data_IF_947229371121
#
_entry.id   IF_947229371121
#
_cell.length_a   1.000
_cell.length_b   1.000
_cell.length_c   1.000
_cell.angle_alpha   90.00
_cell.angle_beta   90.00
_cell.angle_gamma   90.00
#
_symmetry.space_group_name_H-M   'P 1'
#
loop_
_entity.id
_entity.type
_entity.pdbx_description
1 polymer ?
#
# COMPACT_ATOMS: atom_id res chain seq x y z
N UNK A 1 -25.81 8.92 1.37
CA UNK A 1 -24.80 9.33 -0.01
C UNK A 1 -25.19 11.17 0.33
N UNK A 2 -24.40 11.73 1.48
CA UNK A 2 -25.39 13.04 1.28
C UNK A 2 -24.64 14.25 2.05
N UNK A 3 -23.45 13.98 2.89
CA UNK A 3 -23.06 15.19 4.10
C UNK A 3 -21.76 15.48 3.53
N UNK A 4 -21.28 16.19 3.16
CA UNK A 4 -20.38 17.67 2.45
C UNK A 4 -18.92 16.90 3.62
N UNK A 5 -19.16 16.60 5.03
CA UNK A 5 -18.36 15.96 5.80
C UNK A 5 -17.82 14.69 5.14
N UNK A 6 -18.25 13.86 4.31
CA UNK A 6 -17.85 12.76 3.80
C UNK A 6 -17.15 12.85 2.31
N UNK A 7 -17.49 13.54 1.66
CA UNK A 7 -16.56 14.47 0.69
C UNK A 7 -15.40 15.03 1.52
N UNK A 8 -15.87 15.74 2.16
CA UNK A 8 -14.26 16.36 2.88
C UNK A 8 -12.99 15.34 3.33
N UNK A 9 -13.68 14.45 4.23
CA UNK A 9 -12.94 13.51 4.62
C UNK A 9 -12.68 12.29 4.14
N UNK A 10 -12.92 12.24 3.29
CA UNK A 10 -12.59 11.30 1.71
C UNK A 10 -11.72 11.89 0.86
N UNK A 11 -11.65 13.15 0.95
CA UNK A 11 -10.60 13.87 0.52
C UNK A 11 -9.42 14.16 0.93
N UNK A 12 -9.56 14.45 2.04
CA UNK A 12 -8.81 14.98 3.22
C UNK A 12 -7.18 13.19 3.19
N UNK A 13 -8.52 12.51 3.70
CA UNK A 13 -7.71 10.68 3.87
C UNK A 13 -7.25 10.44 2.43
N UNK A 14 -7.36 10.88 0.84
CA UNK A 14 -6.94 10.64 -0.22
C UNK A 14 -5.64 11.64 -0.66
N UNK A 15 -5.92 12.97 0.20
CA UNK A 15 -4.85 13.72 -0.53
C UNK A 15 -3.54 13.40 0.82
N UNK A 16 -4.00 13.24 2.06
CA UNK A 16 -2.81 12.73 2.95
C UNK A 16 -2.13 11.69 2.59
N UNK A 17 -2.80 10.45 2.21
CA UNK A 17 -2.43 9.24 1.67
C UNK A 17 -1.70 9.57 0.62
N UNK A 18 -1.88 10.13 -0.17
CA UNK A 18 -1.14 10.82 -1.77
C UNK A 18 -0.17 11.05 -1.48
N UNK A 19 -0.22 12.33 -0.16
CA UNK A 19 1.01 13.12 -0.05
C UNK A 19 1.91 11.95 0.63
N UNK A 20 1.79 11.44 1.44
CA UNK A 20 3.08 10.09 2.20
C UNK A 20 3.06 9.25 1.38
N UNK A 21 2.58 8.67 0.11
CA UNK A 21 3.03 7.77 -1.06
C UNK A 21 3.69 8.62 -2.04
N UNK A 22 3.41 9.42 -2.52
CA UNK A 22 4.38 10.23 -3.57
C UNK A 22 5.78 10.60 -2.92
N UNK A 23 5.79 10.61 -1.44
CA UNK A 23 7.32 11.39 -0.72
C UNK A 23 7.40 9.55 -0.69
N UNK A 24 7.08 8.88 -0.35
CA UNK A 24 7.49 7.34 0.29
C UNK A 24 7.63 6.26 -0.60
N UNK A 25 6.53 5.56 -1.98
CA UNK A 25 6.40 5.22 -2.96
C UNK A 25 5.37 4.16 -3.00
N UNK A 26 5.09 3.67 -1.34
CA UNK A 26 4.21 2.61 -1.23
C UNK A 26 3.13 2.50 0.15
N UNK A 27 2.88 3.80 0.79
CA UNK A 27 2.52 3.99 1.90
C UNK A 27 1.05 4.49 1.95
N UNK A 28 0.48 5.22 0.85
CA UNK A 28 -1.03 5.14 0.21
C UNK A 28 -1.51 4.94 1.61
N UNK A 29 -2.00 3.20 1.95
CA UNK A 29 -3.15 2.89 2.20
C UNK A 29 -3.06 2.49 3.80
N UNK A 30 -1.93 2.87 4.15
CA UNK A 30 -1.46 3.13 5.75
C UNK A 30 -2.18 4.11 6.31
N UNK A 31 -1.77 4.99 5.38
CA UNK A 31 -2.42 6.92 5.87
C UNK A 31 -3.81 6.88 5.49
N UNK A 32 -4.04 6.98 4.60
CA UNK A 32 -5.36 6.74 3.74
C UNK A 32 -6.70 5.74 4.82
N UNK A 33 -6.30 4.62 5.17
CA UNK A 33 -6.97 3.75 5.23
C UNK A 33 -7.09 4.15 6.72
N UNK A 34 -6.26 4.95 7.93
CA UNK A 34 -6.29 5.53 9.11
C UNK A 34 -7.82 6.05 9.22
N UNK A 35 -8.16 6.73 7.68
CA UNK A 35 -9.76 7.23 8.12
C UNK A 35 -10.77 6.69 7.43
N UNK A 36 -9.77 6.39 5.90
CA UNK A 36 -11.41 5.19 5.16
C UNK A 36 -11.82 3.90 6.27
N UNK A 37 -10.83 3.64 6.61
CA UNK A 37 -11.86 2.20 7.71
C UNK A 37 -12.61 2.68 8.93
N UNK A 38 -12.58 3.82 9.17
CA UNK A 38 -13.45 4.78 10.11
C UNK A 38 -14.78 4.89 9.14
N UNK A 39 -14.89 5.28 8.22
CA UNK A 39 -15.92 6.01 7.22
C UNK A 39 -16.66 4.67 6.39
N UNK A 40 -15.90 3.70 6.08
CA UNK A 40 -16.23 2.65 4.67
C UNK A 40 -15.83 1.57 4.99
N UNK A 41 -16.99 0.66 5.48
CA UNK A 41 -16.69 -0.59 5.14
C UNK A 41 -15.36 -1.17 4.37
N UNK A 42 -15.23 -2.27 4.84
CA UNK A 42 -13.65 -2.71 4.27
C UNK A 42 -13.88 -3.06 2.52
N UNK A 43 -15.16 -4.06 2.12
CA UNK A 43 -15.47 -3.92 0.99
C UNK A 43 -15.51 -2.76 0.04
N UNK A 44 -15.73 -1.59 0.78
CA UNK A 44 -15.51 -0.32 0.06
C UNK A 44 -14.14 0.42 0.05
N UNK A 45 -14.16 0.33 1.20
CA UNK A 45 -12.10 1.04 1.60
C UNK A 45 -11.28 0.55 0.52
N UNK A 46 -10.86 -0.80 0.94
CA UNK A 46 -9.90 -1.19 0.08
C UNK A 46 -9.65 -1.06 -1.21
N UNK A 47 -11.05 -1.57 -1.82
CA UNK A 47 -10.49 -1.01 -3.62
C UNK A 47 -10.63 0.41 -3.77
N UNK A 48 -10.83 1.18 -3.37
CA UNK A 48 -10.88 2.75 -3.31
C UNK A 48 -9.60 3.09 -3.13
N UNK A 49 -9.06 2.08 -2.28
CA UNK A 49 -7.16 2.94 -1.54
C UNK A 49 -6.51 2.11 -2.30
N UNK A 50 -6.57 1.00 -3.16
CA UNK A 50 -6.09 0.22 -4.57
C UNK A 50 -5.93 0.81 -5.23
N UNK A 51 -6.92 1.62 -5.94
CA UNK A 51 -7.36 2.50 -7.45
C UNK A 51 -6.73 3.32 -7.04
N UNK A 52 -6.83 4.26 -5.83
CA UNK A 52 -5.79 5.48 -5.52
C UNK A 52 -4.93 5.40 -5.86
N UNK A 53 -4.27 4.19 -5.41
CA UNK A 53 -2.54 4.02 -5.28
C UNK A 53 -2.17 3.35 -6.39
N UNK A 54 -2.67 2.80 -7.58
CA UNK A 54 -2.04 2.75 -8.97
C UNK A 54 -1.67 3.63 -9.61
N UNK A 55 -2.68 4.97 -9.40
CA UNK A 55 -2.79 6.06 -9.93
C UNK A 55 -1.26 6.74 -9.16
N UNK A 56 -1.03 6.94 -7.82
CA UNK A 56 -0.21 7.31 -7.65
C UNK A 56 1.60 5.93 -7.97
N UNK A 57 1.09 5.29 -8.42
CA UNK A 57 2.32 4.59 -8.36
C UNK A 57 2.75 4.17 -10.26
N UNK A 58 1.71 4.44 -10.89
CA UNK A 58 2.16 4.93 -12.13
C UNK A 58 3.15 5.76 -12.97
N UNK A 59 2.91 6.83 -11.86
CA UNK A 59 4.25 8.13 -12.13
C UNK A 59 5.33 7.00 -11.50
N UNK A 60 5.62 6.75 -10.32
CA UNK A 60 6.76 5.63 -9.85
C UNK A 60 7.08 4.94 -10.66
N UNK A 61 6.59 3.57 -11.45
CA UNK A 61 6.39 2.48 -12.39
C UNK A 61 7.02 3.58 -13.65
N UNK A 62 6.64 4.78 -14.07
CA UNK A 62 6.93 5.47 -15.28
C UNK A 62 8.20 5.76 -15.03
N UNK A 63 8.71 6.33 -14.18
CA UNK A 63 10.14 7.21 -13.57
C UNK A 63 10.87 5.85 -13.55
N UNK A 64 10.68 4.44 -12.95
CA UNK A 64 11.73 3.46 -12.85
C UNK A 64 11.64 2.48 -14.00
N UNK A 65 11.15 2.96 -14.89
CA UNK A 65 11.06 1.80 -16.12
C UNK A 65 12.23 0.89 -16.88
N UNK A 66 13.33 2.03 -16.87
CA UNK A 66 14.47 1.23 -17.03
C UNK A 66 15.12 0.73 -15.89
N UNK A 67 14.71 0.55 -14.96
CA UNK A 67 15.58 -0.01 -13.57
C UNK A 67 14.76 -1.21 -13.04
N UNK A 68 13.48 -1.74 -13.82
CA UNK A 68 12.82 -2.77 -13.38
C UNK A 68 13.56 -3.94 -13.40
N UNK A 69 13.73 -4.73 -12.59
CA UNK A 69 14.17 -6.27 -12.59
C UNK A 69 12.56 -7.58 -12.70
N UNK A 70 12.57 -6.88 -14.17
CA UNK A 70 11.17 -7.83 -14.44
C UNK A 70 11.03 -9.56 -13.62
N UNK A 71 12.14 -9.92 -14.00
CA UNK A 71 12.87 -11.47 -13.67
C UNK A 71 12.30 -11.53 -12.33
N UNK A 72 13.33 -10.74 -10.98
CA UNK A 72 12.69 -10.66 -9.99
C UNK A 72 11.26 -10.27 -9.53
N UNK A 73 10.68 -9.22 -10.31
CA UNK A 73 9.40 -9.31 -9.74
C UNK A 73 8.31 -10.32 -10.38
N UNK A 74 8.77 -11.10 -11.28
CA UNK A 74 7.66 -11.88 -12.12
C UNK A 74 7.22 -13.29 -10.74
N UNK A 75 8.82 -13.56 -10.08
CA UNK A 75 8.34 -14.79 -8.78
C UNK A 75 8.36 -14.06 -7.80
N UNK A 76 8.11 -12.68 -7.56
CA UNK A 76 6.74 -12.10 -6.29
C UNK A 76 5.53 -12.02 -6.84
N UNK A 77 5.49 -11.32 -8.35
CA UNK A 77 4.09 -11.84 -8.70
C UNK A 77 3.66 -13.35 -8.73
N UNK A 78 4.04 -13.92 -9.27
CA UNK A 78 3.33 -15.69 -9.66
C UNK A 78 3.44 -15.98 -7.98
N UNK A 79 3.75 -15.74 -6.69
CA UNK A 79 3.44 -15.97 -5.80
C UNK A 79 2.29 -15.27 -5.11
N UNK A 80 2.15 -13.63 -5.39
CA UNK A 80 1.04 -12.70 -5.21
C UNK A 80 0.08 -13.34 -5.53
N UNK A 81 -0.16 -13.99 -6.76
CA UNK A 81 -1.73 -13.79 -7.43
C UNK A 81 -1.82 -15.26 -6.65
N UNK A 82 -2.01 -15.90 -6.00
CA UNK A 82 -2.06 -17.59 -5.14
C UNK A 82 -2.84 -16.62 -3.89
N UNK A 83 -1.96 -15.58 -3.34
CA UNK A 83 -2.39 -14.65 -2.33
C UNK A 83 -3.32 -14.34 -2.36
N UNK A 84 -3.61 -13.64 -3.45
CA UNK A 84 -4.87 -12.24 -3.43
C UNK A 84 -6.01 -13.24 -3.28
N UNK A 85 -6.68 -14.19 -3.61
CA UNK A 85 -7.69 -14.71 -4.09
C UNK A 85 -8.06 -15.39 -2.61
N UNK A 86 -7.00 -15.93 -2.08
CA UNK A 86 -7.58 -15.87 -0.33
C UNK A 86 -7.85 -14.25 0.29
N UNK A 87 -7.03 -13.64 0.23
CA UNK A 87 -7.11 -12.58 0.69
C UNK A 87 -8.63 -11.85 0.36
N UNK A 88 -8.76 -11.79 -0.77
CA UNK A 88 -10.56 -11.36 -1.63
C UNK A 88 -11.48 -12.43 -0.43
N UNK A 89 -11.36 -13.40 -0.05
CA UNK A 89 -12.53 -14.67 0.01
C UNK A 89 -12.48 -14.01 1.79
N UNK A 90 -11.45 -14.05 2.24
CA UNK A 90 -11.20 -13.39 3.81
C UNK A 90 -12.09 -12.32 3.68
N UNK A 91 -11.48 -11.17 2.63
CA UNK A 91 -12.03 -9.46 2.92
C UNK A 91 -13.58 -9.96 3.16
N UNK A 92 -14.07 -10.64 2.18
CA UNK A 92 -15.51 -10.55 2.45
C UNK A 92 -16.52 -11.40 3.33
N UNK A 93 -15.38 -12.37 4.43
CA UNK A 93 -15.79 -13.09 5.01
C UNK A 93 -15.48 -12.31 6.64
N UNK A 94 -14.32 -10.96 6.66
CA UNK A 94 -13.86 -10.34 7.68
C UNK A 94 -15.08 -9.42 8.19
N UNK A 95 -15.16 -9.29 9.61
CA UNK A 95 -16.17 -8.17 10.00
C UNK A 95 -15.53 -6.75 10.38
N UNK A 96 -15.88 -5.90 10.13
CA UNK A 96 -15.29 -4.48 9.96
C UNK A 96 -15.14 -4.04 11.02
N UNK A 97 -15.09 -4.49 12.20
CA UNK A 97 -14.17 -3.97 13.53
C UNK A 97 -12.55 -4.93 13.86
N UNK A 98 -13.08 -5.91 13.42
CA UNK A 98 -12.18 -6.94 13.73
C UNK A 98 -10.79 -6.55 12.29
N UNK A 99 -11.18 -6.52 11.04
CA UNK A 99 -10.78 -6.18 10.09
C UNK A 99 -10.02 -4.66 10.35
N UNK A 100 -10.88 -3.65 10.86
CA UNK A 100 -10.17 -2.26 11.31
C UNK A 100 -8.47 -2.41 12.06
N UNK A 101 -9.31 -2.80 13.30
CA UNK A 101 -8.38 -3.25 14.78
C UNK A 101 -7.03 -3.91 14.19
N UNK A 102 -6.81 -5.26 13.24
CA UNK A 102 -6.07 -5.55 12.47
C UNK A 102 -5.36 -5.46 11.78
N UNK A 103 -6.11 -4.19 11.13
CA UNK A 103 -5.27 -3.60 10.19
C UNK A 103 -4.32 -2.34 10.71
N UNK A 104 -4.91 -1.70 11.73
CA UNK A 104 -4.08 -0.89 12.61
C UNK A 104 -3.06 -1.23 13.67
N UNK A 105 -3.07 -2.37 14.02
CA UNK A 105 -2.15 -3.10 14.62
C UNK A 105 -1.07 -3.65 13.94
N UNK A 106 -1.70 -3.91 12.67
CA UNK A 106 -0.16 -4.91 11.60
C UNK A 106 0.59 -3.43 11.21
N UNK A 107 0.06 -2.20 11.11
CA UNK A 107 0.45 -0.77 10.36
C UNK A 107 1.17 -0.58 11.39
N UNK A 108 0.76 -0.19 12.88
CA UNK A 108 1.61 0.12 14.01
C UNK A 108 2.86 -0.71 14.07
N UNK A 109 2.65 -2.34 13.92
CA UNK A 109 3.56 -3.72 14.31
C UNK A 109 4.85 -2.90 13.02
N UNK A 110 4.72 -2.73 11.90
CA UNK A 110 5.19 -2.77 10.94
C UNK A 110 6.37 -1.01 11.22
N UNK A 111 5.49 0.05 11.35
CA UNK A 111 6.31 1.42 11.45
C UNK A 111 6.93 0.72 12.80
N UNK A 112 6.84 0.66 13.96
CA UNK A 112 7.32 0.14 15.26
C UNK A 112 9.25 -0.56 14.56
N UNK A 113 8.50 -1.73 14.12
CA UNK A 113 9.69 -2.38 13.49
C UNK A 113 10.64 -1.93 12.58
N UNK A 114 10.08 -1.20 11.66
CA UNK A 114 10.73 -0.32 10.92
C UNK A 114 11.61 0.58 11.69
N UNK A 115 10.77 1.30 12.14
CA UNK A 115 11.71 2.44 13.13
C UNK A 115 13.01 2.37 14.63
N UNK A 116 12.79 0.67 14.60
CA UNK A 116 13.48 0.21 15.86
C UNK A 116 14.46 -0.70 15.46
N UNK A 117 14.09 -1.32 14.22
CA UNK A 117 15.57 -1.95 13.38
C UNK A 117 16.81 -1.38 13.61
N UNK A 118 17.68 -2.15 13.83
CA UNK A 118 19.31 -1.83 13.26
C UNK A 118 19.44 -2.46 11.91
N UNK A 119 19.80 -1.66 10.70
CA UNK A 119 20.53 -2.27 9.47
C UNK A 119 21.07 -3.41 9.52
N UNK A 120 20.22 -4.05 9.97
CA UNK A 120 21.19 -6.03 10.10
C UNK A 120 21.28 -6.47 7.94
N UNK A 121 22.67 -6.26 7.79
CA UNK A 121 23.10 -6.50 6.52
C UNK A 121 23.18 -8.13 6.28
N UNK A 122 22.48 -9.06 6.81
CA UNK A 122 22.29 -10.44 6.77
C UNK A 122 22.34 -10.68 5.11
N UNK A 123 23.23 -11.19 4.65
CA UNK A 123 23.45 -11.73 3.17
C UNK A 123 23.33 -13.16 3.06
N UNK A 124 21.47 -13.50 3.66
CA UNK A 124 21.20 -14.51 2.86
C UNK A 124 20.79 -14.67 1.39
N UNK A 125 21.23 -15.93 0.49
CA UNK A 125 20.59 -16.18 -0.60
C UNK A 125 18.91 -15.56 -0.88
N UNK A 126 18.84 -14.46 -1.50
CA UNK A 126 17.01 -15.01 -2.26
C UNK A 126 17.40 -15.36 -3.27
N UNK A 127 16.89 -16.99 -2.86
CA UNK A 127 16.48 -18.13 -4.19
C UNK A 127 14.84 -17.51 -4.27
N UNK A 128 14.42 -18.20 -5.71
CA UNK A 128 13.39 -18.12 -6.51
C UNK A 128 11.67 -18.33 -4.78
N UNK A 129 11.90 -19.64 -5.09
CA UNK A 129 11.24 -20.65 -3.85
C UNK A 129 10.77 -19.59 -2.37
N UNK A 130 11.70 -18.69 -2.35
CA UNK A 130 11.57 -18.07 -1.01
C UNK A 130 10.93 -16.24 -1.22
N UNK A 131 11.69 -15.87 -2.74
CA UNK A 131 11.09 -14.90 -3.19
C UNK A 131 9.36 -15.00 -3.49
N UNK A 132 9.23 -16.08 -4.35
CA UNK A 132 7.84 -16.63 -4.22
C UNK A 132 6.90 -16.93 -3.23
N UNK A 133 7.60 -17.25 -1.75
CA UNK A 133 6.64 -17.13 -0.21
C UNK A 133 6.22 -15.75 -0.21
N UNK A 134 7.19 -15.15 -0.54
CA UNK A 134 7.31 -13.24 0.13
C UNK A 134 6.25 -12.56 -0.76
N UNK A 135 6.39 -13.40 -2.00
CA UNK A 135 5.45 -12.94 -3.13
C UNK A 135 3.87 -13.13 -2.32
N UNK A 136 3.58 -14.52 -2.29
CA UNK A 136 2.22 -14.94 -1.78
C UNK A 136 2.03 -14.16 -0.26
N UNK A 137 2.75 -13.99 0.07
CA UNK A 137 2.66 -13.11 1.86
C UNK A 137 2.34 -11.66 1.41
N UNK A 138 3.24 -11.16 0.73
CA UNK A 138 2.63 -9.87 -0.37
C UNK A 138 1.52 -9.88 -1.19
N UNK A 139 1.25 -10.78 -1.81
CA UNK A 139 -0.24 -10.59 -2.39
C UNK A 139 -1.64 -10.96 -1.26
N UNK A 140 -1.13 -11.84 -0.47
CA UNK A 140 -2.56 -11.63 0.65
C UNK A 140 -2.63 -11.20 1.38
N UNK A 141 -1.82 -10.11 2.18
CA UNK A 141 -1.71 -8.77 2.93
C UNK A 141 -1.90 -7.79 2.04
N UNK A 142 -1.38 -7.49 0.80
CA UNK A 142 -1.55 -6.29 -0.28
C UNK A 142 -3.06 -6.77 -0.55
N UNK A 143 -3.65 -7.56 -0.73
CA UNK A 143 -5.11 -8.35 -1.23
C UNK A 143 -5.90 -7.66 -0.13
N UNK A 144 -5.80 -7.83 0.75
CA UNK A 144 -6.47 -6.89 2.35
C UNK A 144 -6.35 -5.53 2.43
N UNK A 145 -4.79 -5.36 2.61
CA UNK A 145 -4.71 -4.02 3.16
C UNK A 145 -4.23 -2.72 1.99
N UNK A 146 -4.62 -3.13 1.02
CA UNK A 146 -4.15 -2.38 -0.08
C UNK A 146 -2.17 -2.12 -0.15
N UNK A 147 -1.96 -2.41 0.31
CA UNK A 147 -0.42 -2.77 0.95
C UNK A 147 0.65 -4.01 0.78
N UNK A 148 0.64 -4.58 -1.07
CA UNK A 148 1.36 -5.29 -1.34
C UNK A 148 2.78 -4.83 -0.74
N UNK A 149 3.49 -4.08 -1.07
CA UNK A 149 4.76 -4.04 -0.78
C UNK A 149 5.26 -3.88 0.92
N UNK A 150 4.41 -4.25 1.63
CA UNK A 150 5.29 -4.00 2.68
C UNK A 150 6.08 -5.52 3.33
N UNK A 151 5.53 -6.74 2.84
CA UNK A 151 6.36 -7.92 2.68
C UNK A 151 7.68 -8.05 1.99
N UNK A 152 7.28 -7.36 1.19
CA UNK A 152 8.68 -7.23 -0.17
C UNK A 152 9.49 -6.53 0.21
N UNK A 153 9.16 -5.02 0.71
CA UNK A 153 10.26 -4.26 1.25
C UNK A 153 10.85 -4.85 2.46
N UNK A 154 10.37 -5.39 3.18
CA UNK A 154 11.42 -5.74 4.40
C UNK A 154 11.98 -6.82 4.39
N UNK A 155 11.74 -8.31 2.88
CA UNK A 155 12.25 -8.99 2.48
C UNK A 155 13.62 -8.49 2.46
N UNK A 156 13.92 -7.52 1.12
CA UNK A 156 15.10 -6.68 0.82
C UNK A 156 15.36 -5.75 1.49
N UNK A 157 14.90 -5.08 2.45
CA UNK A 157 16.03 -4.39 3.72
C UNK A 157 16.43 -5.35 4.33
N UNK A 158 15.98 -6.85 5.02
CA UNK A 158 17.01 -7.64 5.62
C UNK A 158 17.99 -8.23 4.65
N UNK A 159 17.69 -7.93 3.68
CA UNK A 159 18.96 -7.96 2.44
C UNK A 159 19.86 -7.36 1.75
N UNK A 160 19.79 -5.99 2.39
CA UNK A 160 20.72 -4.89 2.32
C UNK A 160 20.59 -4.55 0.40
N UNK A 161 19.13 -5.22 0.04
CA UNK A 161 19.10 -4.49 -1.37
C UNK A 161 19.27 -3.19 -1.68
N UNK A 162 19.49 -2.49 -2.32
CA UNK A 162 19.97 -1.29 -2.87
C UNK A 162 18.64 -0.66 -3.24
N UNK A 163 18.49 0.77 -2.51
CA UNK A 163 16.82 1.45 -2.55
C UNK A 163 16.39 1.51 -4.02
N UNK A 164 17.32 1.63 -4.82
CA UNK A 164 17.26 1.30 -6.90
C UNK A 164 16.53 0.60 -6.79
N UNK A 165 16.80 -0.88 -6.41
CA UNK A 165 16.85 -2.18 -6.94
C UNK A 165 15.34 -2.62 -6.22
N UNK A 166 15.49 -2.49 -5.02
CA UNK A 166 14.25 -2.70 -4.47
C UNK A 166 12.69 -2.39 -5.08
N UNK A 167 12.90 -0.63 -4.81
CA UNK A 167 12.31 -0.23 -6.03
C UNK A 167 11.74 -0.78 -7.48
N UNK A 168 12.47 -0.96 -8.01
CA UNK A 168 12.38 -1.70 -9.40
C UNK A 168 11.94 -3.20 -9.15
N UNK A 169 12.04 -4.09 -8.45
CA UNK A 169 11.36 -5.17 -7.91
C UNK A 169 9.93 -4.94 -7.04
N UNK A 170 9.35 -3.96 -5.88
CA UNK A 170 8.55 -4.18 -5.26
C UNK A 170 7.43 -3.20 -6.20
N UNK A 171 7.70 -2.29 -7.05
CA UNK A 171 6.68 -1.46 -7.39
C UNK A 171 5.91 -1.97 -8.52
N UNK A 172 6.40 -3.01 -9.34
CA UNK A 172 6.16 -3.65 -10.55
C UNK A 172 5.06 -4.54 -9.53
N UNK A 173 5.58 -4.93 -8.49
CA UNK A 173 5.03 -6.41 -8.31
C UNK A 173 3.13 -5.70 -7.20
N UNK A 174 3.45 -4.40 -6.85
CA UNK A 174 2.40 -3.31 -6.04
C UNK A 174 1.19 -3.53 -6.90
N UNK A 175 1.68 -2.78 -8.19
CA UNK A 175 0.67 -2.36 -9.47
C UNK A 175 0.33 -3.67 -9.71
N UNK A 176 1.19 -4.47 -10.18
CA UNK A 176 0.26 -5.88 -10.17
C UNK A 176 -0.85 -6.43 -9.58
N UNK A 177 -0.35 -6.59 -8.37
CA UNK A 177 -1.10 -7.66 -7.10
C UNK A 177 -2.93 -6.56 -6.70
N UNK A 178 -2.37 -5.21 -6.86
CA UNK A 178 -3.29 -3.98 -7.08
C UNK A 178 -4.45 -4.07 -7.98
N UNK A 179 -4.00 -4.42 -9.20
CA UNK A 179 -4.80 -4.49 -10.74
C UNK A 179 -5.07 -5.80 -10.83
N UNK A 180 -4.70 -6.97 -10.46
CA UNK A 180 -4.86 -8.49 -10.32
C UNK A 180 -6.27 -8.36 -9.16
N UNK A 181 -6.05 -7.75 -7.86
CA UNK A 181 -7.24 -7.92 -7.38
C UNK A 181 -8.62 -7.08 -7.21
N UNK A 182 -7.99 -5.88 -8.14
CA UNK A 182 -9.07 -4.70 -8.46
C UNK A 182 -10.06 -5.78 -9.69
N UNK A 183 -9.20 -6.40 -10.39
CA UNK A 183 -10.07 -6.89 -11.44
C UNK A 183 -10.86 -8.26 -10.41
N UNK A 184 -10.45 -8.95 -10.08
CA UNK A 184 -10.58 -10.03 -9.46
C UNK A 184 -12.01 -9.88 -8.79
N UNK A 185 -12.44 -8.91 -8.51
CA UNK A 185 -13.39 -8.00 -7.00
C UNK A 185 -14.65 -7.57 -8.34
N UNK A 186 -13.97 -7.26 -9.23
CA UNK A 186 -14.62 -6.48 -10.17
C UNK A 186 -15.44 -8.00 -10.87
N UNK A 187 -14.66 -9.18 -11.06
CA UNK A 187 -15.54 -10.79 -11.67
C UNK A 187 -16.43 -10.73 -10.80
N UNK A 188 -16.10 -10.64 -9.73
CA UNK A 188 -17.17 -11.42 -8.64
C UNK A 188 -18.29 -10.19 -8.45
N UNK A 189 -18.28 -9.32 -8.74
CA UNK A 189 -19.19 -7.98 -8.85
C UNK A 189 -19.46 -7.46 -7.44
N UNK A 190 -18.27 -7.58 -6.31
CA UNK A 190 -17.70 -7.07 -4.72
C UNK A 190 -17.55 -5.27 -5.20
N UNK A 191 -17.69 -5.38 -6.48
CA UNK A 191 -17.66 -3.76 -6.48
C UNK A 191 -18.28 -2.96 -6.63
N UNK A 192 -19.15 -2.02 -5.98
CA UNK A 192 -20.19 -1.34 -5.57
C UNK A 192 -19.50 0.05 -6.76
N UNK A 193 -21.01 0.46 -7.25
CA UNK A 193 -20.60 1.46 -8.11
C UNK A 193 -20.19 3.13 -7.60
N UNK A 194 -20.33 3.01 -6.18
CA UNK A 194 -20.34 3.74 -5.69
C UNK A 194 -18.65 3.62 -5.58
N UNK A 195 -18.00 3.15 -5.41
CA UNK A 195 -16.45 3.06 -5.47
C UNK A 195 -16.10 3.87 -6.17
N UNK A 196 -16.57 3.91 -7.72
CA UNK A 196 -15.92 3.93 -8.74
C UNK A 196 -16.27 6.05 -8.62
N UNK A 197 -17.60 6.37 -8.07
CA UNK A 197 -17.77 7.48 -7.81
C UNK A 197 -17.12 8.21 -7.16
N UNK A 198 -16.58 7.54 -5.62
CA UNK A 198 -15.96 8.00 -4.62
C UNK A 198 -14.30 8.05 -4.96
N UNK A 199 -13.97 7.23 -6.25
CA UNK A 199 -12.62 7.38 -6.88
C UNK A 199 -12.53 8.81 -7.52
N UNK A 200 -13.76 8.96 -8.18
CA UNK A 200 -13.69 9.80 -9.11
C UNK A 200 -13.37 11.16 -8.82
N UNK A 201 -14.56 11.43 -7.53
CA UNK A 201 -14.41 12.47 -6.57
C UNK A 201 -13.11 12.65 -6.02
N UNK A 202 -12.48 11.70 -5.83
CA UNK A 202 -11.15 11.90 -4.79
C UNK A 202 -9.84 11.98 -6.01
N UNK A 203 -9.85 11.75 -6.98
CA UNK A 203 -8.80 12.37 -8.07
C UNK A 203 -8.33 13.92 -7.96
N UNK A 204 -9.09 14.91 -8.13
CA UNK A 204 -7.99 16.35 -7.64
C UNK A 204 -7.26 16.15 -6.03
N UNK A 205 -7.86 15.89 -5.14
CA UNK A 205 -7.03 15.93 -3.91
C UNK A 205 -5.83 14.48 -3.88
N UNK A 206 -5.83 13.34 -4.85
CA UNK A 206 -5.15 12.21 -5.16
C UNK A 206 -4.06 13.15 -6.08
N UNK A 207 -4.33 13.66 -6.86
CA UNK A 207 -3.31 15.18 -7.53
C UNK A 207 -2.28 15.40 -7.35
N UNK A 208 -3.39 16.70 -6.63
CA UNK A 208 -2.37 17.34 -5.91
C UNK A 208 -1.51 16.86 -4.39
N UNK A 209 -2.12 15.72 -3.65
CA UNK A 209 -1.25 15.13 -2.47
C UNK A 209 -0.32 13.98 -3.16
N UNK A 210 -0.50 13.57 -4.72
CA UNK A 210 1.08 13.16 -5.15
C UNK A 210 2.22 14.15 -5.46
N UNK A 211 1.30 15.05 -6.31
CA UNK A 211 2.72 15.98 -6.66
C UNK A 211 3.38 17.06 -5.42
N UNK A 212 2.51 17.64 -4.38
CA UNK A 212 3.20 18.01 -3.32
C UNK A 212 4.11 17.42 -2.76
N UNK A 213 3.61 15.86 -2.45
CA UNK A 213 4.56 14.76 -1.99
C UNK A 213 5.75 14.53 -2.33
N UNK A 214 5.76 14.60 -3.81
CA UNK A 214 6.80 14.27 -4.88
C UNK A 214 7.61 15.46 -4.84
N UNK A 215 7.16 16.73 -4.83
CA UNK A 215 7.71 18.30 -4.87
C UNK A 215 8.61 17.94 -3.41
N UNK A 216 8.09 18.19 -2.43
CA UNK A 216 8.56 17.82 -0.71
C UNK A 216 9.99 17.16 -0.78
N UNK A 217 9.46 15.63 -1.24
CA UNK A 217 10.67 14.60 -1.29
C UNK A 217 12.05 15.37 -1.92
N UNK A 218 12.16 15.90 -2.74
CA UNK A 218 13.06 16.45 -2.88
C UNK A 218 14.02 17.47 -2.99
N UNK A 219 12.97 17.97 -1.63
CA UNK A 219 13.91 19.39 -0.53
C UNK A 219 14.17 18.95 0.75
N UNK A 220 13.92 17.59 0.76
CA UNK A 220 13.73 17.03 2.74
C UNK A 220 15.20 16.03 2.15
N UNK A 221 15.59 15.74 3.69
CA UNK A 221 16.66 14.83 4.11
C UNK A 221 15.86 13.06 3.99
N UNK A 222 17.00 12.23 3.33
CA UNK A 222 16.44 11.28 3.69
C UNK A 222 16.71 10.40 5.00
N UNK A 223 17.00 10.87 5.82
CA UNK A 223 17.11 10.63 7.43
C UNK A 223 16.03 10.99 8.58
N UNK A 224 15.43 12.69 7.89
CA UNK A 224 14.38 12.91 8.97
C UNK A 224 13.29 12.38 8.26
N UNK A 225 13.45 12.25 6.45
CA UNK A 225 11.86 11.79 6.10
C UNK A 225 11.42 10.76 6.11
N UNK A 226 12.68 9.91 6.41
CA UNK A 226 12.38 7.86 7.17
C UNK A 226 11.37 7.79 8.39
N UNK A 227 11.81 8.75 9.38
CA UNK A 227 11.53 9.20 10.62
C UNK A 227 10.30 9.70 10.56
N UNK A 228 9.84 11.00 9.94
CA UNK A 228 8.41 11.61 9.31
C UNK A 228 7.12 9.95 9.42
N UNK A 229 7.75 9.74 8.06
CA UNK A 229 6.72 8.42 7.77
C UNK A 229 6.75 7.53 8.72
N UNK A 230 7.61 6.75 9.23
CA UNK A 230 7.48 5.79 10.22
C UNK A 230 6.71 6.54 11.47
N UNK A 231 6.88 7.44 12.25
CA UNK A 231 5.73 8.65 13.18
C UNK A 231 4.61 8.71 12.48
N UNK A 232 4.18 8.73 11.27
CA UNK A 232 3.04 8.95 11.02
C UNK A 232 1.91 7.57 10.62
N UNK A 233 2.62 6.05 10.12
CA UNK A 233 2.26 4.95 10.04
C UNK A 233 1.97 4.71 11.43
N UNK A 234 2.98 4.95 13.07
CA UNK A 234 2.68 4.18 13.75
C UNK A 234 1.62 5.26 14.61
N UNK A 235 1.08 6.57 14.52
CA UNK A 235 0.05 7.27 14.55
C UNK A 235 -1.18 6.55 14.06
N UNK A 236 -1.20 6.57 12.78
CA UNK A 236 -2.33 5.78 11.76
C UNK A 236 -2.92 4.94 12.01
N UNK A 237 -1.67 4.02 12.57
CA UNK A 237 -2.11 2.51 13.06
C UNK A 237 -2.60 2.66 14.48
N UNK A 238 -2.73 3.18 15.38
CA UNK A 238 -3.12 3.65 16.80
C UNK A 238 -3.90 3.89 16.77
N UNK A 239 -4.47 5.15 16.02
CA UNK A 239 -5.59 5.62 15.81
C UNK A 239 -6.53 4.31 14.74
N UNK A 240 -5.91 3.39 14.58
CA UNK A 240 -7.24 2.00 14.05
C UNK A 240 -7.68 1.45 14.99
N UNK A 241 -6.97 1.24 15.73
CA UNK A 241 -7.18 0.46 16.84
C UNK A 241 -8.17 0.98 18.04
N UNK A 242 -7.54 2.08 18.32
CA UNK A 242 -8.44 2.76 19.07
C UNK A 242 -9.34 3.65 18.86
#
# INVERSE_FOLDING_TARGET
MGDIASFCLLSIAVFCGAFVSGLAGFAFSAVAGAILLHVLPPLEAVPLMMACSITVQATGLWALRKSIRWKQSSVLVVGGLLGVPIAVWLLQAADARIFRESFGLAVACYAAYTLFRPVLSHRLQMNAGRNALIGFGGGFIGGLTAMPGAIPTIWCDIHGVPKTEQRGMVQPFIAAMQIFTLVLMLIRRDLSTKVLVDFAVSIPALLAGTALGIYVFRCVNDALFRRIILSILLVSGLLLVF
#
